data_IF_441964645509
#
_entry.id   IF_441964645509
#
_cell.length_a   1.000
_cell.length_b   1.000
_cell.length_c   1.000
_cell.angle_alpha   90.00
_cell.angle_beta   90.00
_cell.angle_gamma   90.00
#
_symmetry.space_group_name_H-M   'P 1'
#
loop_
_entity.id
_entity.type
_entity.pdbx_description
1 polymer ?
#
# COMPACT_ATOMS: atom_id res chain seq x y z
N UNK A 1 23.15 -3.53 -11.98
CA UNK A 1 22.49 -4.81 -12.64
C UNK A 1 23.51 -5.70 -12.52
N UNK A 2 23.18 -6.96 -12.32
CA UNK A 2 23.66 -8.25 -12.60
C UNK A 2 23.85 -8.52 -13.93
N UNK A 3 24.30 -8.96 -14.60
CA UNK A 3 24.55 -9.11 -15.93
C UNK A 3 23.24 -10.03 -16.33
N UNK A 4 22.45 -9.97 -17.07
CA UNK A 4 21.14 -11.04 -17.09
C UNK A 4 22.05 -12.31 -18.18
N UNK A 5 21.45 -13.34 -17.48
CA UNK A 5 22.08 -14.28 -18.09
C UNK A 5 21.02 -14.44 -18.98
N UNK A 6 21.67 -14.27 -20.54
CA UNK A 6 21.37 -14.68 -21.90
C UNK A 6 20.60 -14.85 -22.21
N UNK A 7 20.76 -16.77 -21.47
CA UNK A 7 19.03 -17.63 -21.92
C UNK A 7 19.79 -18.90 -20.87
N UNK A 8 18.84 -18.51 -19.94
CA UNK A 8 18.30 -19.78 -18.86
C UNK A 8 18.57 -21.21 -19.18
N UNK A 9 19.59 -22.25 -19.08
CA UNK A 9 19.06 -23.59 -19.01
C UNK A 9 18.47 -24.37 -18.06
N UNK A 10 16.68 -23.99 -17.87
CA UNK A 10 16.43 -24.70 -17.25
C UNK A 10 16.05 -25.79 -17.03
N UNK A 11 16.58 -26.76 -18.34
CA UNK A 11 16.36 -28.18 -18.26
C UNK A 11 17.86 -28.86 -17.20
N UNK A 12 19.27 -27.87 -17.80
CA UNK A 12 20.44 -28.14 -16.96
C UNK A 12 20.22 -27.84 -15.75
N UNK A 13 19.64 -26.64 -15.44
CA UNK A 13 19.36 -26.52 -13.47
C UNK A 13 18.48 -27.59 -12.76
N UNK A 14 17.12 -27.66 -13.78
CA UNK A 14 16.65 -28.86 -13.43
C UNK A 14 17.05 -30.67 -13.16
N UNK A 15 18.36 -30.75 -13.75
CA UNK A 15 19.43 -32.03 -13.82
C UNK A 15 20.53 -31.29 -12.69
N UNK A 16 20.43 -30.50 -12.28
CA UNK A 16 21.69 -29.84 -11.11
C UNK A 16 21.31 -28.69 -10.46
N UNK A 17 20.80 -28.54 -9.86
CA UNK A 17 20.46 -27.30 -9.19
C UNK A 17 21.31 -26.56 -8.76
N UNK A 18 22.70 -26.84 -8.50
CA UNK A 18 23.84 -26.21 -8.54
C UNK A 18 24.63 -25.58 -9.54
N UNK A 19 24.15 -25.81 -10.52
CA UNK A 19 24.40 -25.11 -11.99
C UNK A 19 23.34 -24.05 -12.02
N UNK A 20 22.22 -23.59 -11.31
CA UNK A 20 21.54 -22.58 -11.45
C UNK A 20 22.14 -21.12 -11.34
N UNK A 21 22.11 -19.81 -12.26
CA UNK A 21 22.31 -18.60 -11.85
C UNK A 21 21.68 -18.19 -10.36
N UNK A 22 22.80 -17.42 -10.00
CA UNK A 22 22.70 -16.87 -8.25
C UNK A 22 23.20 -17.63 -7.62
N UNK A 23 23.46 -18.74 -7.45
CA UNK A 23 24.03 -19.94 -6.58
C UNK A 23 25.60 -19.43 -5.93
N UNK A 24 26.09 -19.08 -7.26
CA UNK A 24 27.61 -18.45 -6.94
C UNK A 24 27.52 -17.39 -6.75
N UNK A 25 26.47 -16.47 -6.44
CA UNK A 25 26.07 -14.99 -5.65
C UNK A 25 26.37 -15.74 -3.91
N UNK A 26 25.38 -16.40 -4.56
CA UNK A 26 25.57 -16.91 -2.36
C UNK A 26 26.63 -17.67 -1.94
N UNK A 27 27.65 -17.89 -2.95
CA UNK A 27 28.60 -18.89 -2.14
C UNK A 27 29.67 -17.71 -2.75
N UNK A 28 29.61 -16.14 -3.11
CA UNK A 28 30.61 -15.37 -3.25
C UNK A 28 30.68 -14.59 -2.15
N UNK A 29 31.84 -14.70 -1.55
CA UNK A 29 32.13 -14.19 -0.24
C UNK A 29 31.78 -12.29 -0.02
N UNK A 30 31.69 -11.77 -1.75
CA UNK A 30 31.47 -10.32 -1.69
C UNK A 30 30.04 -9.78 -1.32
N UNK A 31 28.79 -10.97 -1.33
CA UNK A 31 27.01 -11.25 -1.59
C UNK A 31 26.73 -12.05 -0.28
N UNK A 32 27.69 -13.08 -0.12
CA UNK A 32 27.24 -13.85 0.91
C UNK A 32 27.35 -13.15 2.51
N UNK A 33 28.12 -12.12 2.80
CA UNK A 33 27.61 -11.39 3.87
C UNK A 33 26.86 -10.28 4.14
N UNK A 34 26.20 -10.17 2.83
CA UNK A 34 24.66 -9.49 2.84
C UNK A 34 23.64 -10.28 2.64
N UNK A 35 23.82 -11.69 2.48
CA UNK A 35 22.55 -12.13 2.08
C UNK A 35 22.09 -12.65 3.71
N UNK A 36 21.28 -12.17 3.95
CA UNK A 36 20.42 -11.51 5.38
C UNK A 36 18.90 -12.74 4.62
N UNK A 37 18.67 -13.60 5.66
CA UNK A 37 17.23 -14.08 5.36
C UNK A 37 16.17 -13.01 6.19
N UNK A 38 15.27 -13.14 5.53
CA UNK A 38 13.84 -12.48 5.53
C UNK A 38 13.18 -13.36 6.18
N UNK A 39 12.20 -12.94 7.20
CA UNK A 39 11.27 -13.55 8.08
C UNK A 39 9.93 -12.72 7.46
N UNK A 40 8.87 -13.81 7.00
CA UNK A 40 7.40 -13.68 7.44
C UNK A 40 6.93 -14.46 8.26
N UNK A 41 5.83 -13.44 8.98
CA UNK A 41 5.30 -14.14 9.94
C UNK A 41 3.85 -13.52 9.93
N UNK A 42 2.73 -14.22 10.85
CA UNK A 42 1.36 -13.61 10.74
C UNK A 42 1.18 -13.00 12.52
N UNK A 43 0.90 -11.76 12.63
CA UNK A 43 0.88 -11.22 14.08
C UNK A 43 -0.39 -12.21 14.52
N UNK A 44 0.05 -12.28 16.03
CA UNK A 44 -0.85 -13.54 16.91
C UNK A 44 -3.00 -12.79 16.64
N UNK A 45 -2.66 -11.56 16.62
CA UNK A 45 -3.84 -10.42 16.59
C UNK A 45 -4.22 -10.52 15.15
N UNK A 46 -3.99 -11.39 14.37
CA UNK A 46 -4.65 -11.20 13.28
C UNK A 46 -6.41 -11.03 13.02
N UNK A 47 -6.96 -10.35 12.62
CA UNK A 47 -8.62 -10.35 12.24
C UNK A 47 -8.56 -10.43 10.89
N UNK A 48 -9.79 -11.15 10.53
CA UNK A 48 -10.35 -11.12 9.09
C UNK A 48 -11.26 -9.19 8.81
N UNK A 49 -10.50 -9.18 7.38
CA UNK A 49 -11.28 -7.34 7.26
C UNK A 49 -13.22 -7.92 7.05
N UNK A 50 -13.01 -6.33 7.41
CA UNK A 50 -14.87 -6.07 7.72
C UNK A 50 -15.07 -4.96 7.07
N UNK A 51 -15.79 -5.26 5.99
CA UNK A 51 -16.77 -4.04 5.50
C UNK A 51 -17.86 -3.33 5.71
N UNK A 52 -18.26 -2.34 6.26
CA UNK A 52 -19.55 -2.00 6.73
C UNK A 52 -20.04 -0.57 5.42
N UNK A 53 -21.07 -1.28 4.97
CA UNK A 53 -21.80 -0.33 3.71
C UNK A 53 -22.97 0.36 4.41
N UNK A 54 -23.15 1.29 4.57
CA UNK A 54 -24.59 1.97 4.14
C UNK A 54 -25.10 3.08 3.21
N UNK A 55 -25.89 3.01 2.91
CA UNK A 55 -26.82 4.10 1.54
C UNK A 55 -28.27 4.36 1.93
N UNK A 56 -28.27 6.13 1.81
CA UNK A 56 -29.34 6.53 1.93
C UNK A 56 -29.70 7.23 0.46
N UNK A 57 -31.11 7.18 -0.12
CA UNK A 57 -31.39 7.77 -1.43
C UNK A 57 -32.62 8.36 -0.84
N UNK A 58 -33.04 9.79 -1.47
CA UNK A 58 -34.42 10.41 -1.40
C UNK A 58 -34.31 10.46 -2.52
N UNK A 59 -35.71 10.72 -3.17
CA UNK A 59 -35.85 11.49 -4.44
C UNK A 59 -37.31 11.74 -4.45
N UNK A 60 -37.04 13.46 -5.03
CA UNK A 60 -38.53 14.03 -5.44
C UNK A 60 -38.97 14.35 -6.48
N UNK A 61 -39.99 14.62 -6.62
CA UNK A 61 -40.97 14.87 -7.85
C UNK A 61 -41.56 16.28 -7.50
N UNK A 62 -41.09 17.46 -8.02
CA UNK A 62 -41.38 18.38 -8.12
C UNK A 62 -42.22 18.58 -9.17
N UNK A 63 -42.44 18.14 -9.88
CA UNK A 63 -43.74 17.95 -11.07
C UNK A 63 -43.04 17.22 -11.87
N UNK A 64 -44.07 16.67 -12.65
CA UNK A 64 -44.11 15.62 -13.95
C UNK A 64 -42.74 15.45 -14.78
N UNK A 65 -42.28 17.37 -14.69
CA UNK A 65 -40.81 17.25 -15.65
C UNK A 65 -39.69 17.95 -14.92
N UNK A 66 -39.62 17.78 -13.56
CA UNK A 66 -38.40 18.06 -12.60
C UNK A 66 -38.91 16.80 -11.14
N UNK A 67 -37.54 15.72 -11.44
CA UNK A 67 -37.30 14.91 -10.96
C UNK A 67 -35.69 15.19 -10.16
N UNK A 68 -35.25 15.41 -8.25
CA UNK A 68 -34.45 15.46 -7.98
C UNK A 68 -33.94 13.99 -7.00
N UNK A 69 -32.61 13.65 -7.05
CA UNK A 69 -32.38 12.41 -5.85
C UNK A 69 -31.34 13.48 -5.08
N UNK A 70 -31.11 12.72 -4.31
CA UNK A 70 -29.91 12.54 -3.24
C UNK A 70 -29.55 11.35 -2.26
N UNK A 71 -28.54 11.14 -3.15
CA UNK A 71 -27.83 10.09 -2.44
C UNK A 71 -26.86 9.98 -1.48
N UNK A 72 -26.50 9.37 -0.13
CA UNK A 72 -25.50 9.42 0.49
C UNK A 72 -24.77 7.69 0.68
N UNK A 73 -23.50 7.87 0.83
CA UNK A 73 -22.79 6.39 0.67
C UNK A 73 -21.66 6.50 2.11
N UNK A 74 -21.82 5.47 2.38
CA UNK A 74 -20.67 5.22 3.97
C UNK A 74 -20.11 3.81 3.87
N UNK A 75 -18.91 3.64 3.26
CA UNK A 75 -18.06 2.69 3.61
C UNK A 75 -16.96 2.69 4.63
N UNK A 76 -16.95 1.93 5.69
CA UNK A 76 -15.96 1.66 6.54
C UNK A 76 -15.32 0.29 6.38
N UNK A 77 -14.12 0.46 5.96
CA UNK A 77 -13.47 -0.87 6.05
C UNK A 77 -12.39 -1.14 7.23
N UNK A 78 -12.24 -2.31 7.80
CA UNK A 78 -11.66 -2.44 9.11
C UNK A 78 -11.23 -3.45 9.34
N UNK A 79 -9.77 -3.67 9.76
CA UNK A 79 -9.05 -5.19 10.24
C UNK A 79 -8.21 -5.54 8.33
N UNK A 80 -7.81 -4.50 7.46
CA UNK A 80 -7.49 -4.46 6.55
C UNK A 80 -6.14 -5.06 6.77
N UNK A 81 -6.05 -5.96 5.98
CA UNK A 81 -3.92 -6.31 5.84
C UNK A 81 -3.21 -5.53 5.58
N UNK A 82 -2.14 -5.44 6.07
CA UNK A 82 -0.99 -4.12 5.82
C UNK A 82 0.00 -5.20 6.58
N UNK A 83 1.53 -5.20 5.76
CA UNK A 83 2.53 -5.70 5.96
C UNK A 83 3.08 -4.74 6.92
N UNK A 84 4.04 -5.17 8.03
CA UNK A 84 4.89 -4.00 8.85
C UNK A 84 6.40 -4.65 9.05
N UNK A 85 7.41 -4.02 8.96
CA UNK A 85 8.70 -4.39 9.05
C UNK A 85 9.38 -4.43 10.59
N UNK A 86 9.11 -5.31 10.91
CA UNK A 86 9.72 -5.38 12.38
C UNK A 86 10.90 -5.12 13.21
N UNK A 87 12.05 -5.33 11.76
CA UNK A 87 13.04 -5.09 11.87
C UNK A 87 13.51 -3.76 11.66
N UNK A 88 12.77 -2.80 11.40
CA UNK A 88 13.20 -1.34 11.27
C UNK A 88 12.77 -0.89 12.38
N UNK A 89 14.26 0.40 12.71
CA UNK A 89 14.13 1.20 13.66
C UNK A 89 12.60 1.73 13.60
N UNK A 90 12.30 1.54 15.51
CA UNK A 90 11.32 2.26 15.76
C UNK A 90 10.70 3.58 15.34
N UNK A 91 11.69 4.79 15.82
CA UNK A 91 12.20 5.75 15.33
C UNK A 91 12.54 6.57 14.35
N UNK A 92 11.80 7.40 13.69
CA UNK A 92 12.73 7.72 12.02
C UNK A 92 13.54 9.11 12.93
N UNK A 93 14.83 9.03 12.50
CA UNK A 93 16.16 9.82 12.34
C UNK A 93 15.71 11.15 12.43
N UNK A 94 15.02 11.37 11.42
CA UNK A 94 14.52 12.67 11.26
C UNK A 94 13.16 13.14 10.26
N UNK A 95 12.79 13.51 9.90
CA UNK A 95 11.47 13.70 9.24
C UNK A 95 11.87 15.02 7.81
N UNK A 96 11.14 14.40 6.86
CA UNK A 96 10.96 16.00 5.40
C UNK A 96 9.64 16.83 5.66
N UNK A 97 9.87 17.80 6.03
CA UNK A 97 8.72 18.67 6.11
C UNK A 97 8.29 18.94 5.09
N UNK A 98 8.63 18.70 3.79
CA UNK A 98 8.63 19.06 2.46
C UNK A 98 8.02 17.86 1.59
N UNK A 99 7.63 16.86 2.25
CA UNK A 99 7.10 15.80 2.01
C UNK A 99 6.06 15.04 2.81
N UNK A 100 5.15 15.75 3.56
CA UNK A 100 4.31 15.62 4.62
C UNK A 100 4.61 15.13 5.72
N UNK A 101 6.07 15.36 6.39
CA UNK A 101 6.47 15.00 7.45
C UNK A 101 6.81 13.80 7.61
N UNK A 102 7.14 12.91 6.20
CA UNK A 102 8.02 11.59 6.13
C UNK A 102 8.82 11.29 7.09
N UNK A 103 8.72 10.38 7.49
CA UNK A 103 10.30 9.89 8.33
C UNK A 103 11.01 9.19 7.73
N UNK A 104 11.98 9.33 7.91
CA UNK A 104 13.76 8.67 7.35
C UNK A 104 14.36 7.98 8.50
N UNK A 105 14.44 6.43 8.06
CA UNK A 105 15.03 5.53 9.37
C UNK A 105 16.04 5.16 8.91
N UNK A 106 16.89 5.60 8.86
CA UNK A 106 18.45 5.40 8.34
C UNK A 106 19.07 7.21 8.75
N UNK A 107 20.39 6.77 9.07
CA UNK A 107 21.20 8.23 9.43
C UNK A 107 21.20 8.99 8.74
N UNK A 108 20.79 10.55 8.44
CA UNK A 108 21.72 11.14 7.57
C UNK A 108 22.89 11.40 6.66
N UNK A 109 24.06 10.82 7.52
CA UNK A 109 24.93 10.29 7.25
C UNK A 109 25.29 9.31 6.24
N UNK A 110 24.80 8.72 6.27
CA UNK A 110 24.61 7.11 4.99
C UNK A 110 23.88 7.11 4.10
N UNK A 111 23.84 8.84 3.98
CA UNK A 111 22.55 8.73 2.43
C UNK A 111 23.76 9.42 1.74
N UNK A 112 23.56 8.47 0.32
CA UNK A 112 24.43 9.03 -0.65
C UNK A 112 24.40 10.31 -1.28
N UNK A 113 25.17 11.14 -1.87
CA UNK A 113 24.73 12.14 -2.70
C UNK A 113 23.63 12.13 -3.76
N UNK A 114 23.54 11.43 -4.17
CA UNK A 114 22.73 10.47 -5.11
C UNK A 114 21.47 9.98 -4.39
N UNK A 115 21.24 10.43 -3.61
CA UNK A 115 20.07 9.93 -2.17
C UNK A 115 20.18 8.44 -1.92
N UNK A 116 21.14 7.80 -2.64
CA UNK A 116 20.78 6.12 -2.51
C UNK A 116 20.68 5.96 -0.71
N UNK A 117 20.19 4.68 -0.36
CA UNK A 117 20.11 4.22 1.04
C UNK A 117 21.00 2.80 1.07
N UNK A 118 21.47 3.28 2.00
CA UNK A 118 21.73 1.57 2.73
C UNK A 118 20.38 1.26 3.62
N UNK A 119 20.00 0.14 3.01
CA UNK A 119 18.60 0.06 4.04
C UNK A 119 19.12 -0.84 4.84
N UNK A 120 19.86 -1.10 5.48
CA UNK A 120 20.52 -2.25 6.55
C UNK A 120 21.05 -0.89 7.75
N UNK A 121 21.32 0.36 7.58
CA UNK A 121 21.35 1.79 8.49
C UNK A 121 20.27 1.80 9.39
N UNK A 122 18.97 1.24 9.07
CA UNK A 122 17.95 1.41 9.42
C UNK A 122 17.35 0.44 9.91
N UNK A 123 18.08 -0.81 10.70
CA UNK A 123 17.81 -2.08 10.76
C UNK A 123 18.39 -2.31 12.75
N UNK A 124 17.06 -2.96 13.42
CA UNK A 124 17.26 -3.10 14.98
C UNK A 124 18.36 -4.35 14.46
N UNK A 125 18.18 -5.16 13.76
CA UNK A 125 19.36 -6.14 13.69
C UNK A 125 19.97 -6.61 12.36
N UNK A 126 20.90 -6.67 12.27
CA UNK A 126 21.76 -6.92 11.02
C UNK A 126 21.95 -8.33 10.84
N UNK A 127 21.69 -9.11 11.37
CA UNK A 127 21.68 -10.55 11.58
C UNK A 127 20.26 -10.91 10.32
N UNK A 128 19.72 -10.38 10.55
CA UNK A 128 18.64 -10.86 9.43
C UNK A 128 18.40 -9.20 8.60
N UNK A 129 17.13 -9.51 7.57
CA UNK A 129 16.74 -8.71 6.64
C UNK A 129 15.59 -7.85 7.47
N UNK A 130 14.44 -8.76 6.29
CA UNK A 130 13.15 -7.69 6.44
C UNK A 130 12.95 -8.65 7.97
N UNK A 131 12.06 -8.16 8.72
CA UNK A 131 10.55 -9.41 9.54
C UNK A 131 9.38 -8.52 9.29
N UNK A 132 9.24 -9.27 8.01
CA UNK A 132 7.50 -8.96 7.61
C UNK A 132 6.34 -9.27 8.59
N UNK A 133 5.68 -8.56 9.14
CA UNK A 133 4.39 -9.14 10.38
C UNK A 133 3.10 -8.65 9.09
N UNK A 134 2.24 -9.77 8.78
CA UNK A 134 0.92 -9.48 8.30
C UNK A 134 0.18 -9.12 9.67
N UNK A 135 0.02 -7.55 9.82
CA UNK A 135 -0.72 -7.43 10.92
C UNK A 135 -2.68 -6.86 10.12
N UNK A 136 -3.74 -6.55 10.88
CA UNK A 136 -5.14 -6.42 10.95
C UNK A 136 -5.24 -4.85 11.32
N UNK A 137 -4.03 -3.63 10.86
CA UNK A 137 -4.39 -2.68 11.28
C UNK A 137 -5.04 -1.76 10.38
N UNK A 138 -5.30 -2.34 8.60
CA UNK A 138 -5.66 -1.37 7.75
C UNK A 138 -6.84 -0.62 7.98
N UNK A 139 -7.43 0.84 7.74
CA UNK A 139 -8.66 1.25 7.90
C UNK A 139 -8.50 2.01 6.47
N UNK A 140 -10.41 1.57 6.51
CA UNK A 140 -11.03 3.04 5.16
C UNK A 140 -11.92 3.32 5.37
N UNK A 141 -11.70 4.68 5.64
CA UNK A 141 -13.33 5.58 5.37
C UNK A 141 -13.41 6.56 4.25
N UNK A 142 -14.38 5.52 3.76
CA UNK A 142 -14.85 6.59 2.11
C UNK A 142 -16.91 7.25 2.70
N UNK A 143 -16.77 8.40 2.17
CA UNK A 143 -18.08 9.18 2.08
C UNK A 143 -18.26 9.58 0.88
N UNK A 144 -19.71 9.45 0.45
CA UNK A 144 -19.66 9.81 -0.99
C UNK A 144 -21.43 10.57 -1.05
N UNK A 145 -21.38 11.45 -1.68
CA UNK A 145 -22.78 12.26 -1.59
C UNK A 145 -23.02 12.21 -3.32
N UNK A 146 -24.71 11.97 -3.90
CA UNK A 146 -24.73 12.53 -4.90
C UNK A 146 -25.92 13.00 -5.27
N UNK A 147 -25.94 14.14 -6.09
CA UNK A 147 -27.09 14.77 -6.28
C UNK A 147 -27.50 14.37 -8.04
N UNK A 148 -28.26 14.50 -8.33
CA UNK A 148 -28.94 13.99 -9.57
C UNK A 148 -30.23 14.51 -9.95
N UNK A 149 -30.40 15.40 -10.92
CA UNK A 149 -31.57 15.93 -11.84
C UNK A 149 -31.89 15.48 -12.83
N UNK A 150 -33.26 15.36 -12.95
CA UNK A 150 -33.66 15.52 -14.37
C UNK A 150 -34.84 15.90 -14.78
N UNK A 151 -34.99 17.30 -15.72
CA UNK A 151 -35.57 17.97 -16.37
C UNK A 151 -35.88 17.96 -17.47
N UNK A 152 -37.58 17.56 -17.88
CA UNK A 152 -38.01 17.51 -19.11
C UNK A 152 -38.71 18.70 -19.63
N UNK A 153 -37.77 19.90 -20.35
CA UNK A 153 -38.08 21.08 -20.84
C UNK A 153 -38.93 21.15 -21.86
N UNK A 154 -39.20 19.92 -22.86
CA UNK A 154 -39.98 20.04 -23.84
C UNK A 154 -40.31 18.19 -24.42
N UNK A 155 -41.31 18.30 -25.76
CA UNK A 155 -41.78 17.02 -25.24
C UNK A 155 -40.96 15.66 -25.31
N UNK A 156 -39.89 16.19 -26.27
CA UNK A 156 -38.87 14.90 -26.44
C UNK A 156 -37.49 15.68 -25.95
N UNK A 157 -37.91 16.70 -25.28
CA UNK A 157 -36.31 17.17 -24.62
C UNK A 157 -36.00 17.25 -23.17
N UNK A 158 -34.96 16.25 -22.60
CA UNK A 158 -34.75 15.93 -21.60
C UNK A 158 -32.82 16.48 -20.90
N UNK A 159 -33.19 16.95 -20.28
CA UNK A 159 -31.44 17.65 -19.12
C UNK A 159 -31.83 17.05 -17.70
N UNK A 160 -30.16 15.79 -18.35
CA UNK A 160 -29.81 15.49 -17.12
C UNK A 160 -28.72 15.87 -16.53
N UNK A 161 -28.46 15.76 -15.15
CA UNK A 161 -26.71 16.57 -14.57
C UNK A 161 -27.12 15.36 -13.41
N UNK A 162 -25.77 15.21 -12.93
CA UNK A 162 -25.24 14.58 -11.62
C UNK A 162 -23.66 15.17 -11.04
N UNK A 163 -24.06 15.33 -9.83
CA UNK A 163 -22.92 15.87 -9.29
C UNK A 163 -22.75 14.89 -7.77
N UNK A 164 -21.24 14.57 -8.08
CA UNK A 164 -20.54 13.65 -6.72
C UNK A 164 -19.32 14.15 -6.14
N UNK A 165 -19.62 14.32 -4.68
CA UNK A 165 -18.61 14.46 -4.49
C UNK A 165 -18.11 13.28 -3.34
N UNK A 166 -16.86 13.22 -3.32
CA UNK A 166 -16.36 12.15 -2.57
C UNK A 166 -15.12 12.30 -1.61
N UNK A 167 -15.30 12.05 -0.57
CA UNK A 167 -13.82 11.32 0.53
C UNK A 167 -13.26 10.37 0.81
N UNK A 168 -12.60 9.91 0.67
CA UNK A 168 -11.72 8.79 0.78
C UNK A 168 -10.51 8.88 1.95
N UNK A 169 -10.44 8.17 2.79
CA UNK A 169 -9.18 8.11 3.80
C UNK A 169 -8.81 6.64 4.03
N UNK A 170 -7.49 6.20 3.67
CA UNK A 170 -7.04 5.04 4.41
C UNK A 170 -5.80 4.91 4.86
N UNK A 171 -5.09 3.79 5.57
CA UNK A 171 -3.73 4.07 5.74
C UNK A 171 -3.04 2.85 5.05
N UNK A 172 -3.64 2.00 4.15
CA UNK A 172 -3.55 1.03 3.35
C UNK A 172 -3.14 0.77 2.11
N UNK A 173 -3.17 2.44 1.47
CA UNK A 173 -3.05 2.08 -0.19
C UNK A 173 -1.46 2.63 -0.74
N UNK A 174 -0.48 2.19 0.11
CA UNK A 174 0.97 2.19 0.24
C UNK A 174 1.72 1.07 -0.03
N UNK A 175 0.46 -0.10 1.41
CA UNK A 175 1.02 -1.44 1.38
C UNK A 175 0.12 -2.03 0.18
N UNK A 176 0.87 -2.36 -0.80
CA UNK A 176 0.45 -3.50 -2.29
C UNK A 176 0.18 -4.43 -1.77
N UNK A 177 -0.18 -5.08 -2.45
CA UNK A 177 -0.97 -6.67 -2.07
C UNK A 177 0.46 -7.74 -1.80
N UNK A 178 1.61 -7.14 -2.31
CA UNK A 178 2.51 -7.67 -2.26
C UNK A 178 3.73 -7.72 -0.85
N UNK A 179 4.12 -8.36 -0.10
CA UNK A 179 5.21 -8.36 0.77
C UNK A 179 5.92 -7.27 0.48
N UNK A 180 6.57 -7.83 -0.17
CA UNK A 180 7.74 -6.67 -1.14
C UNK A 180 7.57 -5.26 -1.39
N UNK A 181 6.67 -4.79 -1.65
CA UNK A 181 6.51 -3.42 -2.19
C UNK A 181 5.41 -2.81 -1.16
N UNK A 182 5.18 -3.33 0.33
CA UNK A 182 4.64 -3.06 1.31
C UNK A 182 5.33 -1.97 1.87
N UNK A 183 6.24 -2.69 2.06
CA UNK A 183 8.03 -2.36 3.04
C UNK A 183 8.34 -1.03 2.42
N UNK A 184 9.13 -1.49 0.97
CA UNK A 184 9.80 0.00 0.38
C UNK A 184 9.05 1.21 1.19
N UNK A 185 7.95 1.37 1.29
CA UNK A 185 7.62 2.77 2.04
C UNK A 185 7.09 2.24 3.21
N UNK A 186 8.00 2.76 4.17
CA UNK A 186 7.32 2.98 5.79
C UNK A 186 5.89 3.49 5.60
N UNK A 187 5.64 2.78 6.35
CA UNK A 187 4.02 3.51 7.05
C UNK A 187 4.64 4.88 7.28
N UNK A 188 3.76 5.94 6.07
CA UNK A 188 3.69 7.32 6.08
C UNK A 188 2.93 8.21 6.53
N UNK A 189 1.79 7.12 6.33
CA UNK A 189 0.38 7.55 6.69
C UNK A 189 0.54 7.50 8.30
N UNK A 190 -0.10 8.80 8.87
CA UNK A 190 -0.60 8.93 10.17
C UNK A 190 -2.12 7.93 10.04
N UNK A 191 -2.94 7.67 10.95
CA UNK A 191 -4.10 6.91 11.05
C UNK A 191 -5.36 8.05 10.30
N UNK A 192 -5.79 7.44 9.12
CA UNK A 192 -6.78 7.89 8.50
C UNK A 192 -8.40 8.87 9.67
N UNK A 193 -8.28 9.75 9.94
CA UNK A 193 -9.28 10.53 10.53
C UNK A 193 -10.15 10.80 10.14
#
# INVERSE_FOLDING_TARGET
EPDIVPTPDFIGYRKDPSTAPGIDLLNNPKYADKAVPTINMNSKDAKVPVVYKANISYTHFFSDRLKMSVSGYMTLGRNNYMYIDRNTVDDPYFRLSAEGNRGIYVPASTIGKDGTLDWMEGRKSTKVGRVLELVSEGKVNQFAFTVDGTWRYYKDGELSFSYTWNDTKDNTSYNGNVANSATLSQMVVDDPR
#
